data_IF_121907858698
#
_entry.id   IF_121907858698
#
_cell.length_a   1.000
_cell.length_b   1.000
_cell.length_c   1.000
_cell.angle_alpha   90.00
_cell.angle_beta   90.00
_cell.angle_gamma   90.00
#
_symmetry.space_group_name_H-M   'P 1'
#
loop_
_entity.id
_entity.type
_entity.pdbx_description
1 polymer ?
#
# COMPACT_ATOMS: atom_id res chain seq x y z
N UNK A 1 17.85 5.89 9.80
CA UNK A 1 17.87 5.83 8.02
C UNK A 1 16.04 6.88 7.89
N UNK A 2 15.68 7.52 6.91
CA UNK A 2 14.50 8.34 6.48
C UNK A 2 13.53 6.95 5.68
N UNK A 3 12.40 7.35 6.69
CA UNK A 3 11.17 6.24 5.84
C UNK A 3 11.24 6.45 4.01
N UNK A 4 11.59 7.81 3.75
CA UNK A 4 11.26 8.13 1.83
C UNK A 4 12.64 7.02 1.69
N UNK A 5 13.63 6.81 2.28
CA UNK A 5 14.85 6.22 1.64
C UNK A 5 14.97 4.45 1.99
N UNK A 6 14.00 4.57 2.10
CA UNK A 6 14.04 2.40 2.37
C UNK A 6 12.71 1.90 1.93
N UNK A 7 13.37 1.13 0.18
CA UNK A 7 12.45 0.41 -0.31
C UNK A 7 11.62 -0.66 0.66
N UNK A 8 10.16 -0.68 1.02
CA UNK A 8 9.59 -1.56 1.65
C UNK A 8 8.92 -2.05 0.84
N UNK A 9 9.46 -3.94 0.87
CA UNK A 9 8.40 -4.62 0.16
C UNK A 9 7.59 -5.56 1.21
N UNK A 10 6.55 -5.88 0.51
CA UNK A 10 5.58 -7.04 1.03
C UNK A 10 5.52 -8.30 0.39
N UNK A 11 5.36 -9.40 1.38
CA UNK A 11 5.47 -10.77 1.08
C UNK A 11 3.92 -10.56 0.53
N UNK A 12 3.60 -11.46 -0.81
CA UNK A 12 2.60 -11.71 -1.63
C UNK A 12 1.14 -12.46 -0.46
N UNK A 13 1.99 -13.26 0.58
CA UNK A 13 0.97 -13.55 1.53
C UNK A 13 0.26 -12.70 2.29
N UNK A 14 1.08 -11.16 2.56
CA UNK A 14 0.50 -10.14 3.26
C UNK A 14 -0.60 -9.33 2.45
N UNK A 15 0.06 -8.79 1.54
CA UNK A 15 0.17 -7.96 -0.23
C UNK A 15 -0.68 -8.53 -0.90
N UNK A 16 -1.80 -9.02 -1.44
CA UNK A 16 -2.47 -9.28 -2.47
C UNK A 16 -1.69 -8.39 -3.67
N UNK A 17 -1.64 -7.11 -3.78
CA UNK A 17 -1.57 -6.66 -4.50
C UNK A 17 0.04 -6.33 -5.23
N UNK A 18 1.03 -7.58 -4.53
CA UNK A 18 2.04 -8.01 -5.29
C UNK A 18 1.84 -9.10 -6.55
N UNK A 19 2.39 -8.34 -7.66
CA UNK A 19 2.24 -9.44 -8.68
C UNK A 19 3.23 -10.68 -8.77
N UNK A 20 2.64 -11.77 -8.53
CA UNK A 20 3.70 -13.17 -8.93
C UNK A 20 3.61 -13.55 -10.25
N UNK A 21 4.84 -13.21 -10.74
CA UNK A 21 5.08 -13.95 -12.27
C UNK A 21 5.97 -15.47 -11.74
N UNK A 22 6.02 -16.55 -12.96
CA UNK A 22 5.91 -17.80 -13.11
C UNK A 22 6.26 -17.45 -14.32
N UNK A 23 7.82 -18.57 -15.07
CA UNK A 23 7.46 -18.98 -16.50
C UNK A 23 6.56 -19.34 -17.20
N UNK A 24 6.36 -18.81 -18.43
CA UNK A 24 4.85 -19.18 -19.21
C UNK A 24 5.17 -20.71 -19.78
N UNK A 25 4.31 -21.55 -19.49
CA UNK A 25 4.33 -23.02 -20.11
C UNK A 25 4.54 -23.23 -21.33
N UNK A 26 5.81 -23.83 -21.32
CA UNK A 26 6.24 -23.98 -22.97
C UNK A 26 4.85 -24.13 -24.24
N UNK A 27 3.98 -24.35 -24.31
CA UNK A 27 2.69 -24.84 -24.69
C UNK A 27 2.34 -23.22 -25.09
N UNK A 28 2.93 -22.13 -24.16
CA UNK A 28 1.97 -20.68 -24.33
C UNK A 28 3.06 -19.94 -25.05
N UNK A 29 4.38 -20.36 -25.42
CA UNK A 29 5.49 -19.33 -25.69
C UNK A 29 5.45 -18.32 -26.58
N UNK A 30 4.51 -19.35 -27.55
CA UNK A 30 4.34 -18.66 -28.70
C UNK A 30 3.68 -17.35 -28.65
N UNK A 31 2.77 -17.27 -27.36
CA UNK A 31 2.33 -15.91 -27.19
C UNK A 31 3.27 -14.63 -27.24
N UNK A 32 3.04 -13.56 -27.85
CA UNK A 32 3.93 -12.37 -27.55
C UNK A 32 4.22 -12.03 -26.05
N UNK A 33 4.71 -12.08 -25.04
CA UNK A 33 4.53 -10.87 -24.36
C UNK A 33 5.38 -10.00 -24.39
N UNK A 34 4.56 -8.60 -23.48
CA UNK A 34 5.02 -7.26 -23.66
C UNK A 34 6.60 -7.47 -22.71
N UNK A 35 7.81 -7.05 -22.98
CA UNK A 35 8.83 -7.33 -22.47
C UNK A 35 8.56 -6.43 -21.10
N UNK A 36 9.58 -6.50 -20.02
CA UNK A 36 9.29 -5.97 -18.04
C UNK A 36 10.17 -5.04 -18.99
N UNK A 37 9.84 -3.78 -19.29
CA UNK A 37 10.54 -2.56 -19.06
C UNK A 37 10.63 -2.11 -17.71
N UNK A 38 11.43 -1.25 -17.57
CA UNK A 38 11.69 -0.45 -16.44
C UNK A 38 11.81 -1.18 -14.79
N UNK A 39 12.18 -2.05 -15.20
CA UNK A 39 12.32 -2.75 -13.90
C UNK A 39 13.62 -2.13 -12.81
N UNK A 40 12.58 -1.99 -11.50
CA UNK A 40 14.10 -0.86 -10.82
C UNK A 40 14.54 -2.33 -10.42
N UNK A 41 15.24 -1.88 -8.86
CA UNK A 41 16.36 -2.31 -7.93
C UNK A 41 15.70 -3.84 -7.53
N UNK A 42 16.36 -4.56 -7.88
CA UNK A 42 16.12 -6.38 -7.92
C UNK A 42 16.60 -6.71 -6.25
N UNK A 43 15.41 -7.55 -5.32
CA UNK A 43 16.13 -7.42 -4.22
C UNK A 43 15.27 -9.03 -3.81
N UNK A 44 16.72 -9.78 -3.62
CA UNK A 44 16.49 -11.28 -3.79
C UNK A 44 15.94 -11.46 -2.27
N UNK A 45 14.92 -13.01 -2.21
CA UNK A 45 14.27 -13.67 -1.40
C UNK A 45 14.21 -14.95 -1.43
N UNK A 46 13.68 -15.79 -0.09
CA UNK A 46 13.78 -16.86 -0.28
C UNK A 46 12.02 -17.39 -1.55
N UNK A 47 11.48 -16.34 -1.31
CA UNK A 47 9.95 -16.40 -2.40
C UNK A 47 10.47 -16.16 -3.92
N UNK A 48 11.56 -15.90 -4.23
CA UNK A 48 11.99 -15.17 -5.47
C UNK A 48 12.65 -13.74 -5.29
N UNK A 49 12.66 -13.05 -6.60
CA UNK A 49 13.05 -11.99 -7.09
C UNK A 49 12.04 -10.63 -6.96
N UNK A 50 12.11 -10.21 -5.89
CA UNK A 50 11.48 -8.61 -5.99
C UNK A 50 11.73 -7.37 -6.97
N UNK A 51 10.61 -7.42 -7.78
CA UNK A 51 11.33 -5.76 -8.51
C UNK A 51 10.11 -4.97 -8.40
N UNK A 52 10.52 -3.69 -8.11
CA UNK A 52 9.68 -2.46 -7.81
C UNK A 52 9.49 -1.89 -9.55
N UNK A 53 8.58 -2.29 -9.98
CA UNK A 53 7.92 -1.05 -11.49
C UNK A 53 7.18 -0.01 -11.58
N UNK A 54 8.12 0.95 -12.06
CA UNK A 54 7.28 2.28 -11.92
C UNK A 54 6.86 3.24 -13.62
N UNK A 55 5.94 2.32 -13.91
CA UNK A 55 5.96 3.30 -15.23
C UNK A 55 4.04 3.53 -14.85
N UNK A 56 3.94 4.63 -14.43
CA UNK A 56 3.00 4.98 -14.06
C UNK A 56 2.21 5.10 -12.59
N UNK A 57 1.80 3.65 -12.16
CA UNK A 57 1.73 3.38 -10.94
C UNK A 57 2.99 2.40 -10.16
N UNK A 58 3.50 2.81 -9.14
CA UNK A 58 4.40 1.92 -8.55
C UNK A 58 3.69 0.29 -8.40
N UNK A 59 4.43 -0.21 -9.19
CA UNK A 59 3.60 -1.56 -8.80
C UNK A 59 4.72 -3.07 -8.52
N UNK A 60 4.54 -3.63 -7.15
CA UNK A 60 5.70 -4.75 -6.72
C UNK A 60 5.50 -5.82 -7.48
N UNK A 61 6.63 -6.47 -8.15
CA UNK A 61 6.24 -7.86 -8.74
C UNK A 61 7.50 -8.51 -7.95
N UNK A 62 6.93 -10.02 -8.22
CA UNK A 62 7.19 -11.38 -7.65
C UNK A 62 8.26 -12.13 -8.72
N UNK A 63 8.81 -12.32 -9.20
CA UNK A 63 9.27 -13.40 -9.80
C UNK A 63 9.76 -14.83 -9.47
N UNK A 64 9.43 -15.31 -9.44
CA UNK A 64 9.40 -17.29 -8.37
C UNK A 64 10.54 -18.03 -9.21
N UNK A 65 11.03 -18.40 -8.52
CA UNK A 65 12.76 -18.96 -8.80
C UNK A 65 12.35 -20.19 -9.93
N UNK A 66 13.36 -19.57 -10.91
CA UNK A 66 13.80 -20.04 -12.04
C UNK A 66 12.64 -19.26 -13.54
N UNK A 67 12.29 -18.13 -12.93
CA UNK A 67 11.61 -17.16 -14.01
C UNK A 67 12.74 -16.05 -14.64
N UNK A 68 12.99 -15.92 -15.85
CA UNK A 68 13.87 -14.83 -16.32
C UNK A 68 13.07 -13.78 -16.71
N UNK A 69 13.06 -12.52 -16.17
CA UNK A 69 12.39 -11.61 -16.55
C UNK A 69 12.88 -10.79 -18.21
N UNK A 70 13.08 -11.44 -18.92
CA UNK A 70 13.67 -11.56 -20.38
C UNK A 70 12.75 -12.51 -20.99
N UNK A 71 12.04 -13.56 -20.58
CA UNK A 71 11.39 -14.35 -21.37
C UNK A 71 9.96 -14.61 -20.65
N UNK A 72 9.21 -15.36 -21.47
CA UNK A 72 8.28 -15.11 -21.78
C UNK A 72 7.05 -15.35 -20.24
N UNK A 73 6.55 -14.84 -19.55
CA UNK A 73 6.18 -14.69 -17.97
C UNK A 73 4.33 -14.96 -18.15
N UNK A 74 4.19 -15.86 -17.26
CA UNK A 74 2.73 -15.76 -16.93
C UNK A 74 2.18 -15.03 -15.50
N UNK A 75 1.26 -14.73 -14.92
CA UNK A 75 0.77 -13.96 -13.62
C UNK A 75 0.58 -15.27 -12.68
N UNK A 76 0.53 -15.87 -12.07
CA UNK A 76 0.31 -16.34 -11.14
C UNK A 76 -1.04 -16.39 -9.84
N UNK A 77 -1.79 -16.42 -9.91
CA UNK A 77 -2.99 -16.30 -9.28
C UNK A 77 -3.65 -17.69 -8.93
N UNK A 78 -3.65 -17.82 -7.38
CA UNK A 78 -4.32 -18.26 -6.45
C UNK A 78 -5.39 -18.41 -6.17
N UNK A 79 -6.18 -19.61 -6.44
CA UNK A 79 -7.84 -19.40 -6.10
C UNK A 79 -8.04 -19.30 -4.72
N UNK A 80 -7.82 -17.94 -4.09
CA UNK A 80 -8.03 -17.83 -2.38
C UNK A 80 -9.18 -16.76 -2.27
N UNK A 81 -9.61 -16.07 -1.22
CA UNK A 81 -10.35 -14.94 -0.38
C UNK A 81 -9.88 -14.10 -1.61
N UNK A 82 -8.60 -13.49 -1.87
CA UNK A 82 -7.50 -12.28 -2.15
C UNK A 82 -8.13 -12.15 -3.81
N UNK A 83 -8.41 -13.23 -4.48
CA UNK A 83 -8.27 -13.48 -5.58
C UNK A 83 -8.49 -12.72 -6.62
N UNK A 84 -9.46 -11.81 -6.36
CA UNK A 84 -10.01 -10.57 -6.77
C UNK A 84 -9.03 -9.47 -6.47
N UNK A 85 -8.76 -9.38 -5.43
CA UNK A 85 -7.74 -7.94 -5.06
C UNK A 85 -6.76 -8.37 -5.94
N UNK A 86 -5.90 -9.81 -6.04
CA UNK A 86 -4.68 -10.05 -7.23
C UNK A 86 -5.25 -9.75 -8.31
N UNK A 87 -6.64 -10.31 -8.86
CA UNK A 87 -6.72 -9.59 -10.44
C UNK A 87 -6.85 -8.19 -10.72
N UNK A 88 -7.36 -7.47 -9.66
CA UNK A 88 -7.56 -6.10 -9.69
C UNK A 88 -5.97 -5.30 -9.63
N UNK A 89 -5.09 -6.11 -9.01
CA UNK A 89 -3.55 -5.75 -9.22
C UNK A 89 -3.03 -6.00 -10.33
N UNK A 90 -2.89 -7.21 -10.95
CA UNK A 90 -2.95 -7.82 -12.28
C UNK A 90 -3.30 -6.94 -13.56
N UNK A 91 -4.91 -6.14 -13.59
CA UNK A 91 -4.98 -5.27 -13.91
C UNK A 91 -4.36 -4.42 -14.45
N UNK A 92 -4.48 -3.78 -13.28
CA UNK A 92 -3.33 -2.45 -12.95
C UNK A 92 -2.23 -2.16 -13.28
N UNK A 93 -1.47 -3.25 -13.13
CA UNK A 93 -0.10 -3.26 -13.59
C UNK A 93 0.30 -3.82 -14.97
N UNK A 94 -0.91 -4.46 -15.79
CA UNK A 94 -1.15 -4.65 -17.18
C UNK A 94 -1.07 -3.69 -18.28
N UNK A 95 -2.36 -2.50 -17.57
CA UNK A 95 -2.76 -1.33 -17.91
C UNK A 95 -1.45 -0.26 -17.55
N UNK A 96 -0.92 -0.28 -16.63
CA UNK A 96 0.36 0.38 -16.39
C UNK A 96 1.67 -0.14 -17.42
N UNK A 97 1.82 -1.14 -17.58
CA UNK A 97 3.12 -1.63 -18.43
C UNK A 97 2.20 -1.38 -20.01
N UNK A 98 0.97 -1.53 -20.59
CA UNK A 98 0.47 -0.84 -21.52
C UNK A 98 0.89 0.62 -21.79
N UNK A 99 1.32 1.45 -20.46
CA UNK A 99 1.01 3.09 -20.72
C UNK A 99 -0.40 3.39 -21.25
N UNK A 100 -1.29 2.89 -20.42
CA UNK A 100 -2.80 2.83 -20.62
C UNK A 100 -3.15 3.78 -18.99
N UNK A 101 -4.25 4.29 -19.06
CA UNK A 101 -4.93 5.09 -17.83
C UNK A 101 -5.10 4.08 -16.42
N UNK A 102 -4.19 3.85 -15.41
CA UNK A 102 -4.36 2.77 -14.26
C UNK A 102 -5.70 3.22 -13.42
N UNK A 103 -6.17 2.11 -13.16
CA UNK A 103 -7.22 2.74 -11.89
C UNK A 103 -6.86 2.98 -10.90
N UNK A 104 -8.09 3.42 -10.58
CA UNK A 104 -7.64 3.94 -8.98
C UNK A 104 -7.46 2.49 -8.02
N UNK A 105 -6.73 2.87 -6.46
CA UNK A 105 -6.61 1.63 -5.53
C UNK A 105 -7.74 1.41 -5.11
N UNK A 106 -8.76 0.42 -5.42
CA UNK A 106 -9.97 0.45 -4.60
C UNK A 106 -10.12 -0.16 -3.07
N UNK A 107 -8.93 -0.92 -2.11
CA UNK A 107 -8.66 -1.27 -1.23
C UNK A 107 -8.90 0.01 0.22
N UNK A 108 -9.20 1.09 -0.49
CA UNK A 108 -8.94 2.39 0.42
C UNK A 108 -9.24 3.69 -0.17
N UNK A 109 -10.95 4.11 0.61
CA UNK A 109 -11.25 5.70 0.41
C UNK A 109 -10.32 6.85 0.21
N UNK A 110 -10.61 8.13 -0.35
CA UNK A 110 -9.87 9.23 -0.30
C UNK A 110 -10.15 9.24 1.51
N UNK A 111 -11.48 9.52 1.70
CA UNK A 111 -11.52 9.92 3.49
C UNK A 111 -10.75 8.71 4.28
N UNK A 112 -10.51 7.43 4.22
CA UNK A 112 -9.79 6.99 5.19
C UNK A 112 -8.36 7.22 5.25
N UNK A 113 -7.82 7.24 3.50
CA UNK A 113 -6.55 7.53 3.29
C UNK A 113 -6.36 8.49 3.97
N UNK A 114 -6.67 10.06 3.98
CA UNK A 114 -7.13 11.11 4.74
C UNK A 114 -7.32 11.08 6.30
N UNK A 115 -7.57 10.16 6.84
CA UNK A 115 -7.80 9.86 8.02
C UNK A 115 -6.45 9.33 9.04
N UNK A 116 -5.75 8.03 7.99
CA UNK A 116 -4.88 7.51 8.32
C UNK A 116 -3.27 8.79 8.41
N UNK A 117 -3.13 9.84 7.25
CA UNK A 117 -2.26 10.93 7.27
C UNK A 117 -2.91 11.82 8.77
N UNK A 118 -3.77 11.69 9.06
CA UNK A 118 -4.53 12.45 10.63
C UNK A 118 -3.32 11.41 12.04
N UNK A 119 -4.00 10.51 11.29
CA UNK A 119 -3.36 9.73 12.35
C UNK A 119 -1.86 9.26 12.69
N UNK A 120 -1.30 9.62 11.67
CA UNK A 120 0.55 9.35 11.97
C UNK A 120 0.52 10.47 12.45
N UNK A 121 0.55 12.22 11.99
CA UNK A 121 0.88 13.04 12.16
C UNK A 121 0.47 13.28 13.91
N UNK A 122 -0.94 12.58 14.21
CA UNK A 122 -1.28 12.90 15.57
C UNK A 122 -0.09 11.74 16.16
N UNK A 123 0.21 10.49 16.42
CA UNK A 123 1.16 9.79 16.56
C UNK A 123 2.36 10.55 16.66
N UNK A 124 2.89 10.79 15.86
CA UNK A 124 4.18 11.78 16.08
C UNK A 124 4.30 12.94 16.87
N UNK A 125 3.20 13.85 17.05
CA UNK A 125 2.82 14.67 17.43
C UNK A 125 3.32 14.28 18.97
N UNK A 126 2.13 12.70 19.52
CA UNK A 126 1.97 12.23 20.67
C UNK A 126 2.93 12.03 21.45
N UNK A 127 3.71 11.17 20.67
CA UNK A 127 5.28 10.33 20.41
C UNK A 127 6.75 11.12 20.85
N UNK A 128 6.13 12.39 20.55
CA UNK A 128 7.62 13.32 20.56
C UNK A 128 6.51 14.67 21.48
N UNK A 129 5.81 13.98 22.61
CA UNK A 129 5.33 14.54 24.28
C UNK A 129 4.60 15.47 24.04
N UNK A 130 3.81 16.30 22.49
CA UNK A 130 2.73 17.08 22.48
C UNK A 130 1.26 17.02 22.85
N UNK A 131 0.84 17.77 23.53
CA UNK A 131 -0.54 17.59 24.05
C UNK A 131 -1.74 17.23 23.51
N UNK A 132 -2.37 16.81 23.44
CA UNK A 132 -3.68 16.64 22.63
C UNK A 132 -4.20 18.27 21.75
N UNK A 133 -4.30 19.21 22.73
CA UNK A 133 -4.30 20.51 22.68
C UNK A 133 -3.47 20.99 21.34
N UNK A 134 -2.31 20.71 21.42
CA UNK A 134 -0.67 20.69 20.44
C UNK A 134 -1.37 20.44 18.93
N UNK A 135 -1.56 18.74 19.36
CA UNK A 135 -1.81 18.13 18.10
C UNK A 135 -2.95 19.03 17.82
N UNK A 136 -4.03 19.23 18.03
CA UNK A 136 -5.60 19.84 17.53
C UNK A 136 -4.84 21.17 17.16
N UNK A 137 -4.43 22.04 17.28
CA UNK A 137 -4.05 23.12 17.06
C UNK A 137 -3.30 22.74 15.86
N UNK A 138 -2.42 22.03 15.40
CA UNK A 138 -1.54 21.76 14.20
C UNK A 138 -2.57 21.39 13.21
N UNK A 139 -3.32 20.40 13.48
CA UNK A 139 -4.10 19.81 12.59
C UNK A 139 -5.08 21.11 12.12
N UNK A 140 -6.06 21.40 12.93
CA UNK A 140 -7.50 22.08 12.75
C UNK A 140 -6.99 23.75 12.91
N UNK A 141 -5.59 24.02 13.43
CA UNK A 141 -5.59 25.41 13.22
C UNK A 141 -6.07 26.18 14.54
N UNK A 142 -5.31 27.06 15.29
CA UNK A 142 -5.72 28.23 16.72
C UNK A 142 -6.82 28.20 16.48
N UNK A 143 -7.35 28.63 15.85
CA UNK A 143 -8.43 29.61 15.66
C UNK A 143 -9.98 28.71 15.82
N UNK A 144 -10.10 27.81 15.36
CA UNK A 144 -10.75 26.78 15.48
C UNK A 144 -10.72 26.02 16.77
N UNK A 145 -9.37 25.72 17.30
CA UNK A 145 -9.44 25.09 18.68
C UNK A 145 -9.79 26.28 19.36
N UNK A 146 -9.85 27.48 19.41
CA UNK A 146 -10.14 28.36 20.61
C UNK A 146 -11.56 28.71 20.63
N UNK A 147 -12.26 28.31 19.53
CA UNK A 147 -13.62 28.87 19.29
C UNK A 147 -14.82 27.87 20.23
N UNK A 148 -14.29 26.74 21.20
CA UNK A 148 -15.11 25.72 21.99
C UNK A 148 -14.37 25.68 23.14
N UNK A 149 -14.39 26.23 24.20
CA UNK A 149 -14.26 25.33 25.54
C UNK A 149 -13.25 23.82 25.64
N UNK A 150 -12.05 23.94 25.41
CA UNK A 150 -11.02 22.79 25.37
C UNK A 150 -11.60 21.52 25.89
N UNK A 151 -12.53 21.40 27.25
CA UNK A 151 -12.56 20.35 27.79
C UNK A 151 -13.71 19.90 27.61
N UNK A 152 -14.81 20.45 26.59
CA UNK A 152 -15.81 20.11 25.93
C UNK A 152 -16.10 19.88 24.68
N UNK A 153 -14.91 20.13 23.75
CA UNK A 153 -14.33 20.25 22.79
C UNK A 153 -14.62 19.18 21.64
N UNK A 154 -15.19 18.82 20.71
CA UNK A 154 -15.20 17.78 20.01
C UNK A 154 -13.95 17.58 18.97
N UNK A 155 -13.30 18.58 18.82
CA UNK A 155 -11.58 18.13 18.47
C UNK A 155 -10.75 18.16 19.48
N UNK A 156 -10.85 17.49 20.67
CA UNK A 156 -10.49 17.00 21.83
C UNK A 156 -10.63 15.79 21.53
N UNK A 157 -12.04 15.30 21.85
CA UNK A 157 -11.75 13.89 21.36
C UNK A 157 -11.62 13.20 19.97
N UNK A 158 -11.44 13.75 18.88
CA UNK A 158 -11.31 13.95 17.38
C UNK A 158 -9.90 13.44 17.35
N UNK A 159 -9.25 14.50 18.02
CA UNK A 159 -7.54 14.24 18.31
C UNK A 159 -7.04 12.60 19.47
N UNK A 160 -8.40 12.75 20.53
CA UNK A 160 -7.90 11.74 21.24
C UNK A 160 -8.01 10.18 20.53
N UNK A 161 -9.19 10.08 19.72
CA UNK A 161 -9.47 9.07 18.66
C UNK A 161 -8.59 8.70 17.88
N UNK A 162 -8.02 9.84 17.13
CA UNK A 162 -6.52 9.88 16.25
C UNK A 162 -5.11 9.42 16.70
N UNK A 163 -5.13 9.58 17.83
CA UNK A 163 -4.27 9.18 18.61
C UNK A 163 -4.28 7.36 18.85
N UNK A 164 -5.66 7.51 19.77
CA UNK A 164 -5.76 5.63 19.62
C UNK A 164 -5.64 4.90 18.40
N UNK A 165 -6.26 5.62 17.27
CA UNK A 165 -6.71 4.71 16.17
C UNK A 165 -4.96 4.61 15.39
N UNK A 166 -4.18 5.55 15.69
CA UNK A 166 -2.84 5.88 15.46
C UNK A 166 -1.89 4.77 15.86
N UNK A 167 -2.23 4.45 17.56
CA UNK A 167 -1.75 3.36 18.27
C UNK A 167 -2.18 1.79 17.74
N UNK A 168 -3.27 1.75 17.54
CA UNK A 168 -3.44 0.58 16.68
C UNK A 168 -3.53 0.03 15.51
N UNK A 169 -2.71 1.29 14.41
CA UNK A 169 -2.36 0.94 13.55
C UNK A 169 -1.05 0.84 13.31
N UNK A 170 -0.32 1.51 14.34
CA UNK A 170 1.37 1.04 14.46
C UNK A 170 1.59 -0.31 14.96
N UNK A 171 1.05 -0.82 15.95
CA UNK A 171 0.21 -2.39 16.75
C UNK A 171 0.42 -3.14 15.67
N UNK A 172 0.05 -3.05 14.27
CA UNK A 172 -0.23 -4.28 13.29
C UNK A 172 -1.24 -4.55 12.59
N UNK A 173 -2.35 -2.76 12.85
CA UNK A 173 -3.54 -3.04 12.53
C UNK A 173 -2.80 -1.99 10.94
N UNK A 174 -2.14 -1.83 10.32
CA UNK A 174 -1.64 -1.24 8.79
C UNK A 174 -2.08 -2.58 8.49
N UNK A 175 -1.39 -3.97 8.35
CA UNK A 175 -1.51 -4.69 7.51
C UNK A 175 -3.20 -4.93 6.95
N UNK A 176 -3.95 -4.31 7.50
CA UNK A 176 -5.68 -4.71 7.26
C UNK A 176 -5.64 -3.08 5.84
N UNK A 177 -5.41 -2.46 5.57
CA UNK A 177 -4.77 -1.50 4.39
C UNK A 177 -4.61 -2.22 3.50
N UNK A 178 -3.84 -3.61 3.13
CA UNK A 178 -2.87 -3.88 2.45
C UNK A 178 -4.28 -4.74 1.93
N UNK A 179 -4.99 -5.04 2.30
CA UNK A 179 -6.28 -6.09 2.12
C UNK A 179 -7.07 -5.13 1.49
N UNK A 180 -8.13 -5.95 0.64
CA UNK A 180 -9.66 -5.35 1.01
C UNK A 180 -10.92 -5.72 2.30
N UNK A 181 -11.23 -4.46 2.61
CA UNK A 181 -11.80 -4.72 3.06
C UNK A 181 -13.56 -5.40 3.05
N UNK A 182 -13.34 -6.98 3.70
CA UNK A 182 -14.07 -7.79 3.94
C UNK A 182 -16.01 -7.19 4.46
N UNK A 183 -16.81 -7.34 3.58
CA UNK A 183 -17.84 -6.72 4.59
C UNK A 183 -18.34 -8.59 4.77
N UNK A 184 -18.33 -8.63 6.18
CA UNK A 184 -18.89 -9.60 6.52
C UNK A 184 -20.21 -10.04 6.75
#
# INVERSE_FOLDING_TARGET
>A
MSALAQDVLWSPDVDPAVVSLVPAPEFLSSLRSAPLTGLGVVHDSPEGHHFVHSAGVVTQLLLLPGSDPHSPLAALIPLDEETLGRIEALTRFWRSLLGRPTPSDTRMTPQQRRRFRLMMQAADGHSNGASYRDIAIALYGFKRVAADPWKTSALRDAVIGLVEGATAMIGGGYLQILRHRRRS
#
